data_IF_431912994150
#
_entry.id   IF_431912994150
#
_cell.length_a   1.000
_cell.length_b   1.000
_cell.length_c   1.000
_cell.angle_alpha   90.00
_cell.angle_beta   90.00
_cell.angle_gamma   90.00
#
_symmetry.space_group_name_H-M   'P 1'
#
loop_
_entity.id
_entity.type
_entity.pdbx_description
1 polymer ?
#
# COMPACT_ATOMS: atom_id res chain seq x y z
N UNK A 1 -8.69 -9.12 24.48
CA UNK A 1 -8.64 -7.73 25.25
C UNK A 1 -9.90 -8.05 25.46
N UNK A 2 -10.51 -6.86 26.37
CA UNK A 2 -11.86 -6.74 27.44
C UNK A 2 -13.11 -5.68 26.57
N UNK A 3 -14.35 -5.87 26.98
CA UNK A 3 -15.53 -5.29 26.38
C UNK A 3 -15.07 -3.78 26.39
N UNK A 4 -14.78 -3.27 27.66
CA UNK A 4 -15.01 -1.84 27.66
C UNK A 4 -13.42 -1.12 27.25
N UNK A 5 -12.55 -1.83 27.25
CA UNK A 5 -11.59 -1.57 26.11
C UNK A 5 -11.95 -1.16 24.82
N UNK A 6 -12.38 -2.11 24.30
CA UNK A 6 -13.08 -2.38 23.00
C UNK A 6 -14.01 -0.92 22.73
N UNK A 7 -14.41 -0.59 23.93
CA UNK A 7 -15.90 0.98 23.65
C UNK A 7 -14.91 1.97 23.90
N UNK A 8 -14.14 1.88 24.34
CA UNK A 8 -12.97 3.10 24.75
C UNK A 8 -12.23 3.45 23.35
N UNK A 9 -11.28 2.38 22.58
CA UNK A 9 -11.09 2.24 21.37
C UNK A 9 -11.68 2.91 19.99
N UNK A 10 -13.01 2.32 20.32
CA UNK A 10 -14.45 2.82 19.05
C UNK A 10 -14.23 4.36 19.63
N UNK A 11 -14.51 4.94 20.80
CA UNK A 11 -14.19 6.10 20.77
C UNK A 11 -13.09 7.35 20.66
N UNK A 12 -12.06 6.62 20.43
CA UNK A 12 -11.29 7.34 19.47
C UNK A 12 -10.86 6.99 18.13
N UNK A 13 -11.33 6.04 17.82
CA UNK A 13 -11.49 6.08 16.31
C UNK A 13 -12.30 6.79 15.75
N UNK A 14 -13.72 7.31 16.59
CA UNK A 14 -14.49 8.09 16.20
C UNK A 14 -14.11 9.42 16.56
N UNK A 15 -13.70 10.09 17.92
CA UNK A 15 -13.72 11.58 18.24
C UNK A 15 -11.91 11.91 17.41
N UNK A 16 -10.69 11.17 17.07
CA UNK A 16 -9.76 11.38 16.31
C UNK A 16 -9.07 11.68 17.83
N UNK A 17 -9.55 11.88 19.03
CA UNK A 17 -9.09 12.42 20.15
C UNK A 17 -8.57 11.58 21.81
N UNK A 18 -7.01 10.78 22.20
CA UNK A 18 -6.91 10.00 23.35
C UNK A 18 -7.56 11.10 24.35
N UNK A 19 -6.90 12.36 24.51
CA UNK A 19 -7.14 13.25 25.97
C UNK A 19 -8.64 13.59 25.92
N UNK A 20 -9.50 14.13 24.84
CA UNK A 20 -10.78 13.99 24.49
C UNK A 20 -11.43 12.67 25.27
N UNK A 21 -11.45 11.38 24.49
CA UNK A 21 -11.90 10.44 25.31
C UNK A 21 -11.20 10.13 26.61
N UNK A 22 -10.66 10.41 27.21
CA UNK A 22 -10.14 10.58 28.63
C UNK A 22 -10.63 11.08 29.50
N UNK A 23 -10.55 12.53 28.98
CA UNK A 23 -11.52 13.80 29.38
C UNK A 23 -13.00 13.03 30.09
N UNK A 24 -13.31 12.60 28.57
CA UNK A 24 -15.26 11.91 28.62
C UNK A 24 -15.78 11.13 29.77
N UNK A 25 -14.64 9.49 29.51
CA UNK A 25 -15.19 8.79 30.73
C UNK A 25 -13.94 8.83 32.04
N UNK A 26 -14.09 10.08 32.30
CA UNK A 26 -12.81 10.07 33.44
C UNK A 26 -11.79 8.95 33.79
N UNK A 27 -10.84 8.60 32.47
CA UNK A 27 -10.10 7.70 32.66
C UNK A 27 -8.79 8.19 32.70
N UNK A 28 -7.01 7.70 33.05
CA UNK A 28 -6.45 7.93 32.54
C UNK A 28 -5.71 7.63 31.05
N UNK A 29 -5.19 8.63 30.06
CA UNK A 29 -4.75 8.84 28.88
C UNK A 29 -3.58 7.80 28.64
N UNK A 30 -3.36 7.21 29.66
CA UNK A 30 -2.60 5.95 29.67
C UNK A 30 -3.31 4.91 29.18
N UNK A 31 -4.40 4.80 29.90
CA UNK A 31 -5.61 3.60 29.63
C UNK A 31 -5.97 3.54 28.19
N UNK A 32 -6.44 4.92 28.24
CA UNK A 32 -7.26 4.91 26.60
C UNK A 32 -6.48 4.78 25.34
N UNK A 33 -4.63 5.09 25.49
CA UNK A 33 -3.67 4.89 24.75
C UNK A 33 -3.93 3.81 24.13
N UNK A 34 -3.78 2.22 26.05
CA UNK A 34 -3.44 1.34 25.75
C UNK A 34 -4.34 0.19 24.84
N UNK A 35 -5.79 0.88 25.62
CA UNK A 35 -7.19 0.29 24.59
C UNK A 35 -6.78 0.43 23.20
N UNK A 36 -6.44 1.12 22.31
CA UNK A 36 -6.02 1.72 21.47
C UNK A 36 -4.87 0.54 20.30
N UNK A 37 -3.44 0.76 21.39
CA UNK A 37 -2.39 -0.05 21.02
C UNK A 37 -2.87 -1.78 21.28
N UNK A 38 -3.89 -2.43 22.31
CA UNK A 38 -4.42 -3.12 22.07
C UNK A 38 -5.08 -4.05 20.77
N UNK A 39 -5.82 -2.95 20.69
CA UNK A 39 -7.21 -3.30 19.39
C UNK A 39 -6.11 -3.29 18.27
N UNK A 40 -5.19 -2.91 18.10
CA UNK A 40 -4.26 -2.95 16.87
C UNK A 40 -2.79 -3.99 16.94
N UNK A 41 -2.84 -4.08 18.12
CA UNK A 41 -2.01 -5.83 18.32
C UNK A 41 -3.36 -6.84 18.53
N UNK A 42 -4.47 -6.97 18.56
CA UNK A 42 -5.47 -7.97 18.53
C UNK A 42 -5.92 -8.23 17.03
N UNK A 43 -5.38 -7.09 16.35
CA UNK A 43 -5.84 -7.04 14.74
C UNK A 43 -4.81 -7.23 13.52
N UNK A 44 -3.44 -7.20 14.65
CA UNK A 44 -2.73 -6.86 13.51
C UNK A 44 -2.25 -5.60 12.41
N UNK A 45 -2.86 -4.45 12.88
CA UNK A 45 -3.16 -3.28 11.89
C UNK A 45 -3.34 -1.74 12.43
N UNK A 46 -2.16 -1.38 11.95
CA UNK A 46 -2.12 -0.12 12.77
C UNK A 46 -3.38 0.78 12.27
N UNK A 47 -3.91 1.49 13.03
CA UNK A 47 -5.24 2.54 13.28
C UNK A 47 -5.09 3.61 13.17
N UNK A 48 -3.90 3.69 14.06
CA UNK A 48 -3.35 5.63 14.32
C UNK A 48 -1.86 5.88 14.02
N UNK A 49 -1.34 6.92 13.89
CA UNK A 49 -0.11 7.21 14.11
C UNK A 49 -0.16 9.01 14.55
N UNK A 50 1.18 8.79 15.37
CA UNK A 50 1.49 10.11 15.67
C UNK A 50 2.03 10.67 14.84
N UNK A 51 1.91 12.35 14.24
CA UNK A 51 2.18 13.21 13.55
C UNK A 51 2.27 14.54 13.77
N UNK A 52 3.50 15.19 14.58
CA UNK A 52 3.07 16.72 15.12
C UNK A 52 2.70 16.82 15.85
N UNK A 53 2.92 15.28 16.73
CA UNK A 53 2.51 15.79 18.19
C UNK A 53 0.55 15.66 18.26
N UNK A 54 0.16 15.30 17.17
CA UNK A 54 -1.23 14.86 17.25
C UNK A 54 -2.12 13.67 16.67
N UNK A 55 -3.12 13.34 16.90
CA UNK A 55 -3.10 11.59 16.55
C UNK A 55 -3.90 11.56 15.32
N UNK A 56 -3.56 11.24 14.12
CA UNK A 56 -3.87 11.33 13.11
C UNK A 56 -4.44 9.35 12.95
N UNK A 57 -5.65 9.26 11.71
CA UNK A 57 -6.31 8.27 12.31
C UNK A 57 -5.70 7.69 10.47
N UNK A 58 -5.61 6.60 10.55
CA UNK A 58 -5.24 5.99 9.24
C UNK A 58 -6.59 5.38 8.52
N UNK A 59 -6.49 5.35 7.18
CA UNK A 59 -7.57 4.79 6.41
C UNK A 59 -8.27 3.12 6.62
N UNK A 60 -7.85 2.40 7.42
CA UNK A 60 -8.16 1.52 8.14
C UNK A 60 -8.97 1.72 9.36
N UNK A 61 -9.08 2.74 9.93
CA UNK A 61 -9.83 3.41 11.07
C UNK A 61 -11.34 3.30 11.24
N UNK A 62 -11.35 4.31 9.75
CA UNK A 62 -12.62 4.14 9.50
C UNK A 62 -13.45 2.92 9.39
N UNK A 63 -13.60 1.62 8.75
CA UNK A 63 -13.51 0.40 8.24
C UNK A 63 -13.93 -0.49 9.54
N UNK A 64 -12.65 -0.44 10.33
CA UNK A 64 -12.16 -1.30 11.71
C UNK A 64 -13.39 -0.24 12.53
N UNK A 65 -13.89 0.87 12.73
CA UNK A 65 -14.65 1.70 13.42
C UNK A 65 -16.34 0.81 13.09
N UNK A 66 -16.26 0.78 11.61
CA UNK A 66 -17.78 0.38 11.29
C UNK A 66 -17.99 -1.08 11.90
N UNK A 67 -16.99 -1.69 11.19
CA UNK A 67 -16.90 -3.26 11.65
C UNK A 67 -17.38 -3.25 13.40
N UNK A 68 -17.24 -2.27 14.46
CA UNK A 68 -17.18 -2.62 15.36
C UNK A 68 -18.48 -2.27 16.04
N UNK A 69 -19.72 -1.39 15.16
CA UNK A 69 -20.57 -1.41 15.39
C UNK A 69 -21.84 -2.19 15.62
N UNK A 70 -21.45 -3.51 15.75
CA UNK A 70 -22.11 -4.32 15.88
C UNK A 70 -22.01 -5.10 17.38
N UNK A 71 -20.85 -4.98 17.82
CA UNK A 71 -19.94 -5.05 19.26
C UNK A 71 -20.86 -3.88 20.13
N UNK A 72 -20.95 -2.97 19.76
CA UNK A 72 -21.86 -1.47 20.45
C UNK A 72 -22.89 -1.67 20.26
N UNK A 73 -23.23 -2.28 19.95
CA UNK A 73 -25.17 -2.69 19.95
C UNK A 73 -25.05 -4.08 20.63
N UNK A 74 -24.96 -4.75 20.78
CA UNK A 74 -24.41 -6.04 21.66
C UNK A 74 -23.72 -5.01 23.50
N UNK A 75 -23.27 -4.11 23.52
CA UNK A 75 -22.88 -3.56 24.77
C UNK A 75 -24.61 -2.92 25.08
N UNK A 76 -25.34 -2.32 24.56
CA UNK A 76 -26.34 -1.32 25.23
C UNK A 76 -27.18 -2.49 25.46
N UNK A 77 -27.42 -3.64 24.21
CA UNK A 77 -28.36 -4.65 24.94
C UNK A 77 -28.01 -5.26 26.25
N UNK A 78 -26.53 -5.51 26.54
CA UNK A 78 -25.70 -6.01 27.44
C UNK A 78 -26.61 -4.99 28.91
N UNK A 79 -26.14 -3.82 28.71
CA UNK A 79 -26.59 -2.59 29.87
C UNK A 79 -28.17 -2.95 29.64
N UNK A 80 -29.02 -3.05 28.94
CA UNK A 80 -30.44 -3.20 29.50
C UNK A 80 -30.63 -4.43 30.20
N UNK A 81 -30.00 -5.56 30.21
CA UNK A 81 -29.99 -6.61 31.14
C UNK A 81 -28.71 -6.03 32.57
N UNK A 82 -28.14 -5.84 32.42
CA UNK A 82 -27.30 -6.00 33.49
C UNK A 82 -26.83 -4.09 33.95
N UNK A 83 -26.92 -3.15 33.32
CA UNK A 83 -27.04 -1.88 33.53
C UNK A 83 -27.91 -1.33 35.19
N UNK A 84 -27.36 -0.55 35.85
CA UNK A 84 -28.20 0.59 36.62
C UNK A 84 -28.76 1.25 36.07
N UNK A 85 -29.85 1.45 35.47
CA UNK A 85 -30.73 3.07 34.94
C UNK A 85 -29.81 3.86 35.64
N UNK A 86 -29.44 3.89 36.94
CA UNK A 86 -28.90 5.32 37.31
C UNK A 86 -27.46 5.77 37.10
N UNK A 87 -26.97 4.91 36.74
CA UNK A 87 -25.29 5.10 35.50
C UNK A 87 -26.19 5.53 34.09
N UNK A 88 -25.27 6.33 33.67
CA UNK A 88 -24.99 6.74 32.18
C UNK A 88 -24.87 5.06 31.16
N UNK A 89 -24.72 5.03 30.52
CA UNK A 89 -24.20 3.55 29.67
C UNK A 89 -22.99 4.28 29.59
N UNK A 90 -22.42 5.06 28.76
CA UNK A 90 -21.28 5.66 28.07
C UNK A 90 -20.24 5.34 29.59
N UNK A 91 -20.45 5.74 30.27
CA UNK A 91 -19.61 5.65 31.94
C UNK A 91 -19.70 3.86 32.10
N UNK A 92 -20.73 3.23 32.36
CA UNK A 92 -20.62 1.94 32.87
C UNK A 92 -19.88 1.36 31.14
N UNK A 93 -20.04 1.00 30.49
CA UNK A 93 -19.60 0.79 28.91
C UNK A 93 -17.91 0.93 29.31
N UNK A 94 -17.58 2.23 29.32
CA UNK A 94 -15.96 2.27 29.38
C UNK A 94 -15.32 1.55 30.62
N UNK A 95 -15.86 0.72 31.56
CA UNK A 95 -15.87 -0.01 32.50
C UNK A 95 -15.50 -1.78 32.24
N UNK A 96 -16.60 -2.02 31.60
CA UNK A 96 -16.46 -3.23 31.63
C UNK A 96 -15.48 -4.20 32.11
N UNK A 97 -15.58 -5.04 32.77
CA UNK A 97 -14.11 -6.41 32.81
C UNK A 97 -14.46 -7.31 32.05
N UNK A 98 -15.23 -7.49 31.48
CA UNK A 98 -15.44 -8.74 30.49
C UNK A 98 -14.65 -8.94 29.51
N UNK A 99 -13.35 -10.33 29.60
CA UNK A 99 -12.94 -10.16 28.65
C UNK A 99 -13.39 -11.14 27.25
N UNK A 100 -13.08 -10.99 26.13
CA UNK A 100 -13.55 -11.82 25.23
C UNK A 100 -13.60 -13.42 25.07
N UNK A 101 -12.11 -13.56 25.84
CA UNK A 101 -12.16 -14.95 26.25
C UNK A 101 -13.07 -15.60 27.37
N UNK A 102 -13.44 -14.69 28.28
CA UNK A 102 -14.49 -14.91 29.20
C UNK A 102 -15.96 -15.23 28.38
N UNK A 103 -16.08 -14.43 27.40
CA UNK A 103 -17.41 -14.80 26.21
C UNK A 103 -17.44 -15.66 25.76
N UNK A 104 -15.96 -16.30 25.07
CA UNK A 104 -16.16 -18.01 24.41
C UNK A 104 -16.13 -18.51 25.64
N UNK A 105 -15.36 -18.54 26.44
CA UNK A 105 -15.76 -19.71 27.63
C UNK A 105 -16.96 -20.16 28.24
N UNK A 106 -17.91 -18.80 28.30
CA UNK A 106 -19.39 -18.60 28.81
C UNK A 106 -20.27 -19.38 27.49
N UNK A 107 -20.24 -19.05 26.34
CA UNK A 107 -20.83 -19.95 25.02
C UNK A 107 -20.30 -21.10 25.37
N UNK A 108 -19.20 -21.51 25.19
CA UNK A 108 -18.45 -22.95 25.08
C UNK A 108 -19.45 -24.24 26.20
N UNK A 109 -19.42 -23.24 27.73
CA UNK A 109 -19.81 -24.04 28.89
C UNK A 109 -21.55 -24.24 28.53
N UNK A 110 -22.23 -22.97 27.44
CA UNK A 110 -23.50 -23.27 27.02
C UNK A 110 -24.30 -24.04 26.52
N UNK A 111 -23.36 -24.25 25.20
CA UNK A 111 -23.13 -25.16 24.04
C UNK A 111 -23.01 -26.62 24.69
N UNK A 112 -22.12 -26.91 25.46
CA UNK A 112 -21.89 -28.43 25.70
C UNK A 112 -22.73 -28.82 26.99
N UNK A 113 -23.19 -27.65 27.18
CA UNK A 113 -24.49 -28.23 28.73
C UNK A 113 -23.52 -28.36 30.13
N UNK A 114 -22.72 -28.14 30.02
CA UNK A 114 -21.61 -28.88 30.94
C UNK A 114 -20.05 -28.11 31.36
N UNK A 115 -19.63 -27.83 32.47
CA UNK A 115 -18.93 -27.15 32.79
C UNK A 115 -17.90 -27.94 32.92
N UNK A 116 -17.95 -29.49 33.04
CA UNK A 116 -16.45 -30.63 33.15
C UNK A 116 -16.50 -30.53 31.38
N UNK A 117 -17.31 -30.91 30.43
CA UNK A 117 -17.17 -31.33 29.51
C UNK A 117 -16.80 -30.04 28.50
N UNK A 118 -17.11 -28.57 28.91
CA UNK A 118 -16.35 -27.64 28.57
C UNK A 118 -15.09 -27.53 28.57
N UNK A 119 -15.14 -27.34 30.15
CA UNK A 119 -13.29 -27.06 30.64
C UNK A 119 -12.41 -28.28 29.32
N UNK A 120 -13.06 -29.82 29.78
CA UNK A 120 -12.01 -30.49 29.05
C UNK A 120 -11.78 -30.20 27.61
N UNK A 121 -12.75 -29.67 26.62
CA UNK A 121 -12.75 -29.14 25.45
C UNK A 121 -11.63 -27.57 24.95
N UNK A 122 -11.95 -27.52 25.84
CA UNK A 122 -11.09 -25.88 26.14
C UNK A 122 -9.50 -26.09 26.64
N UNK A 123 -9.28 -27.52 27.29
CA UNK A 123 -8.44 -27.87 28.07
C UNK A 123 -7.87 -26.61 29.36
N UNK A 124 -9.01 -26.68 29.72
CA UNK A 124 -8.72 -25.55 31.00
C UNK A 124 -8.59 -27.05 31.84
N UNK A 125 -8.19 -26.44 33.73
CA UNK A 125 -9.35 -27.27 34.72
C UNK A 125 -10.53 -26.63 35.10
N UNK A 126 -11.65 -27.61 35.09
CA UNK A 126 -12.59 -27.43 35.67
C UNK A 126 -12.80 -25.99 37.04
N UNK A 127 -12.02 -26.00 38.19
CA UNK A 127 -11.66 -25.14 39.09
C UNK A 127 -12.00 -23.95 38.49
N UNK A 128 -10.79 -23.68 37.43
CA UNK A 128 -10.56 -22.62 36.58
C UNK A 128 -11.63 -21.79 36.11
N UNK A 129 -12.35 -22.71 35.09
CA UNK A 129 -13.58 -22.59 34.59
C UNK A 129 -14.61 -21.68 35.02
N UNK A 130 -14.72 -23.06 36.17
CA UNK A 130 -16.24 -22.39 36.69
C UNK A 130 -16.01 -21.12 37.60
N UNK A 131 -14.61 -20.60 38.16
CA UNK A 131 -14.37 -19.33 38.72
C UNK A 131 -14.88 -18.56 37.73
N UNK A 132 -14.57 -18.82 36.19
CA UNK A 132 -14.69 -17.82 35.46
C UNK A 132 -15.97 -17.28 35.26
N UNK A 133 -16.55 -18.22 35.40
CA UNK A 133 -18.36 -18.54 34.72
C UNK A 133 -18.73 -17.17 36.07
N UNK A 134 -18.13 -17.94 37.87
CA UNK A 134 -18.73 -17.26 38.66
C UNK A 134 -18.70 -15.90 38.48
N UNK A 135 -17.59 -15.85 38.26
CA UNK A 135 -17.25 -14.24 38.31
C UNK A 135 -18.15 -13.27 37.26
N UNK A 136 -18.00 -13.53 35.98
CA UNK A 136 -19.17 -13.24 35.00
C UNK A 136 -20.76 -13.32 35.63
N UNK A 137 -20.86 -14.33 36.11
CA UNK A 137 -22.24 -14.42 36.82
C UNK A 137 -22.56 -12.82 38.31
N UNK A 138 -21.61 -13.05 38.61
CA UNK A 138 -21.23 -11.96 39.68
C UNK A 138 -21.41 -10.73 39.11
N UNK A 139 -20.31 -10.28 38.20
CA UNK A 139 -20.25 -9.18 37.39
C UNK A 139 -22.35 -8.82 36.34
N UNK A 140 -22.62 -9.84 36.41
CA UNK A 140 -24.00 -9.68 35.44
C UNK A 140 -25.30 -9.70 36.98
N UNK A 141 -24.83 -9.67 37.80
CA UNK A 141 -25.93 -10.00 38.75
C UNK A 141 -26.89 -10.94 38.94
N UNK A 142 -26.93 -11.98 38.38
CA UNK A 142 -28.10 -13.24 38.28
C UNK A 142 -26.85 -14.12 37.81
N UNK A 143 -27.42 -15.29 38.58
CA UNK A 143 -26.87 -16.39 37.54
C UNK A 143 -27.32 -17.11 36.32
N UNK A 144 -26.51 -17.02 35.34
CA UNK A 144 -26.38 -17.59 34.22
C UNK A 144 -26.78 -18.64 33.75
N UNK A 145 -26.63 -20.10 34.43
CA UNK A 145 -26.63 -21.43 34.30
C UNK A 145 -27.69 -21.79 35.90
N UNK A 146 -28.36 -22.99 35.93
CA UNK A 146 -28.98 -23.84 37.05
C UNK A 146 -28.62 -25.16 36.53
N UNK A 147 -27.72 -25.73 37.68
CA UNK A 147 -27.47 -26.98 38.14
C UNK A 147 -27.92 -28.00 38.42
N UNK A 148 -27.95 -28.85 37.12
CA UNK A 148 -28.87 -30.06 37.44
C UNK A 148 -28.10 -31.40 37.48
N UNK A 149 -28.71 -32.44 38.27
CA UNK A 149 -28.48 -33.54 38.08
C UNK A 149 -27.50 -34.61 37.14
N UNK A 150 -27.67 -33.54 35.50
CA UNK A 150 -26.63 -34.08 34.76
C UNK A 150 -25.52 -33.12 33.63
N UNK A 151 -26.08 -31.79 34.25
CA UNK A 151 -25.60 -30.66 33.45
C UNK A 151 -25.76 -29.53 34.30
N UNK A 152 -25.37 -28.17 33.81
CA UNK A 152 -25.62 -26.78 33.60
C UNK A 152 -26.80 -26.61 32.26
N UNK A 153 -27.78 -25.86 32.85
CA UNK A 153 -28.45 -25.28 31.51
C UNK A 153 -28.99 -23.75 31.86
N UNK A 154 -29.02 -22.95 30.79
CA UNK A 154 -29.31 -21.44 30.36
C UNK A 154 -30.15 -21.36 31.92
N UNK A 155 -30.29 -20.40 32.56
CA UNK A 155 -31.26 -19.66 33.12
C UNK A 155 -31.82 -18.81 31.96
N UNK A 156 -33.15 -18.05 32.14
CA UNK A 156 -33.70 -17.04 31.38
C UNK A 156 -33.04 -16.25 30.80
N UNK A 157 -32.18 -15.52 32.26
CA UNK A 157 -31.40 -14.30 31.55
C UNK A 157 -30.18 -15.04 31.47
N UNK A 158 -29.43 -16.55 31.40
CA UNK A 158 -28.46 -16.73 30.65
C UNK A 158 -28.82 -16.50 29.29
N UNK A 159 -30.26 -17.33 28.98
CA UNK A 159 -30.25 -17.50 27.24
C UNK A 159 -30.46 -15.61 26.61
N UNK A 160 -30.79 -14.97 27.38
CA UNK A 160 -30.52 -13.36 26.99
C UNK A 160 -28.92 -12.94 26.69
N UNK A 161 -28.13 -12.99 27.51
CA UNK A 161 -26.61 -13.13 27.57
C UNK A 161 -25.91 -13.48 26.71
N UNK A 162 -26.91 -15.04 26.65
CA UNK A 162 -26.22 -15.86 25.50
C UNK A 162 -26.42 -15.47 23.74
N UNK A 163 -27.16 -15.22 23.72
CA UNK A 163 -27.62 -14.26 22.41
C UNK A 163 -26.54 -13.00 22.37
N UNK A 164 -26.68 -12.04 22.90
CA UNK A 164 -25.52 -11.03 23.02
C UNK A 164 -24.13 -11.34 22.93
N UNK A 165 -23.73 -12.19 23.55
CA UNK A 165 -22.38 -13.12 24.26
C UNK A 165 -21.84 -13.53 22.08
N UNK A 166 -23.31 -14.04 21.90
CA UNK A 166 -23.08 -14.99 20.54
C UNK A 166 -22.89 -14.05 19.26
N UNK A 167 -23.47 -13.23 19.40
CA UNK A 167 -23.10 -11.71 18.45
C UNK A 167 -21.89 -10.92 18.55
N UNK A 168 -21.53 -10.63 19.69
CA UNK A 168 -20.32 -9.77 20.01
C UNK A 168 -19.29 -10.63 19.52
N UNK A 169 -18.93 -11.74 19.86
CA UNK A 169 -18.26 -12.94 19.80
C UNK A 169 -17.94 -13.56 18.51
N UNK A 170 -18.77 -13.51 17.59
CA UNK A 170 -19.12 -13.69 16.25
C UNK A 170 -18.73 -12.11 15.00
N UNK A 171 -19.23 -10.74 15.81
CA UNK A 171 -18.66 -9.60 15.23
C UNK A 171 -17.08 -9.44 15.20
N UNK A 172 -16.75 -9.94 16.53
CA UNK A 172 -15.13 -9.83 16.76
C UNK A 172 -14.53 -11.12 16.02
N UNK A 173 -15.04 -11.87 15.61
CA UNK A 173 -14.60 -13.06 14.82
C UNK A 173 -14.27 -12.68 13.11
N UNK A 174 -15.21 -12.19 12.77
CA UNK A 174 -15.39 -11.70 11.65
C UNK A 174 -14.06 -10.39 11.12
N UNK A 175 -14.47 -9.72 12.46
CA UNK A 175 -13.34 -8.82 12.13
C UNK A 175 -11.41 -8.66 12.26
N UNK A 176 -11.96 -9.74 13.22
CA UNK A 176 -10.30 -10.30 13.18
C UNK A 176 -9.92 -11.54 12.24
N UNK A 177 -10.75 -11.83 11.21
CA UNK A 177 -10.66 -12.48 10.15
C UNK A 177 -10.24 -11.73 9.11
N UNK A 178 -11.14 -10.44 8.81
CA UNK A 178 -11.31 -9.57 7.76
C UNK A 178 -9.82 -9.11 7.64
N UNK A 179 -9.25 -8.78 9.07
CA UNK A 179 -8.23 -8.12 9.71
C UNK A 179 -6.70 -9.32 9.00
N UNK A 180 -6.77 -10.36 9.15
CA UNK A 180 -5.88 -11.49 8.98
C UNK A 180 -6.02 -11.73 7.49
N UNK A 181 -6.58 -11.56 7.02
CA UNK A 181 -6.65 -11.57 5.38
C UNK A 181 -5.95 -10.15 4.50
N UNK A 182 -6.49 -8.92 5.05
CA UNK A 182 -5.60 -7.96 4.82
C UNK A 182 -4.30 -7.93 4.98
N UNK A 183 -3.95 -8.55 6.29
CA UNK A 183 -2.40 -8.67 6.69
C UNK A 183 -1.64 -9.53 5.70
N UNK A 184 -3.01 -10.93 5.59
CA UNK A 184 -2.12 -11.88 4.46
C UNK A 184 -1.78 -11.58 2.94
N UNK A 185 -2.85 -10.25 2.58
CA UNK A 185 -3.21 -9.43 1.65
C UNK A 185 -1.71 -8.36 1.50
N UNK A 186 -1.59 -8.22 2.46
CA UNK A 186 -0.55 -6.57 2.57
C UNK A 186 0.86 -7.45 2.43
N UNK A 187 0.98 -8.91 3.75
CA UNK A 187 2.22 -9.56 3.15
C UNK A 187 2.32 -10.27 1.73
N UNK A 188 1.28 -10.39 0.89
CA UNK A 188 1.22 -10.48 -0.26
C UNK A 188 1.63 -9.25 -1.39
N UNK A 189 1.53 -8.24 -0.78
CA UNK A 189 1.69 -6.62 -1.30
C UNK A 189 3.11 -7.27 -2.50
N UNK A 190 3.10 -7.03 -3.69
CA UNK A 190 3.67 -6.25 -4.85
C UNK A 190 4.55 -5.22 -4.69
N UNK A 191 5.60 -5.23 -4.43
CA UNK A 191 6.43 -4.06 -4.31
C UNK A 191 7.49 -3.49 -5.71
N UNK A 192 6.89 -2.72 -6.34
CA UNK A 192 7.83 -2.36 -7.56
C UNK A 192 8.27 -1.36 -7.57
N UNK A 193 9.93 -0.98 -7.65
CA UNK A 193 10.81 0.12 -8.07
C UNK A 193 10.70 0.47 -9.28
N UNK A 194 10.71 1.67 -9.88
CA UNK A 194 10.92 2.05 -10.92
C UNK A 194 11.97 3.08 -10.92
N UNK A 195 12.44 3.10 -12.37
CA UNK A 195 13.68 4.54 -11.97
C UNK A 195 12.46 5.96 -12.40
N UNK A 196 12.85 7.13 -12.01
CA UNK A 196 12.11 8.34 -12.04
C UNK A 196 11.61 8.59 -13.68
N UNK A 197 10.57 8.23 -13.91
CA UNK A 197 9.90 9.11 -14.98
C UNK A 197 10.10 10.55 -15.41
N UNK A 198 10.72 10.48 -16.52
CA UNK A 198 11.14 11.99 -16.85
C UNK A 198 10.05 12.93 -16.91
N UNK A 199 8.76 12.56 -17.41
CA UNK A 199 7.54 13.53 -17.50
C UNK A 199 6.12 12.33 -18.10
N UNK A 200 5.14 12.74 -18.41
CA UNK A 200 4.08 11.82 -18.11
C UNK A 200 4.24 10.98 -19.39
N UNK A 201 4.82 11.96 -20.54
CA UNK A 201 5.14 11.72 -22.02
C UNK A 201 6.06 10.24 -21.62
N UNK A 202 7.04 10.09 -20.84
CA UNK A 202 7.94 9.00 -20.87
C UNK A 202 7.68 7.67 -20.57
N UNK A 203 8.23 6.84 -21.81
CA UNK A 203 7.84 5.52 -21.37
C UNK A 203 7.33 4.72 -20.03
N UNK A 204 8.34 5.80 -19.27
CA UNK A 204 8.29 4.79 -17.51
C UNK A 204 7.10 4.82 -16.98
N UNK A 205 6.60 5.91 -17.04
CA UNK A 205 5.18 6.52 -16.60
C UNK A 205 3.92 5.95 -17.65
N UNK A 206 3.98 5.40 -18.54
CA UNK A 206 2.73 4.93 -19.65
C UNK A 206 3.04 3.48 -19.26
N UNK A 207 4.40 3.19 -18.69
CA UNK A 207 4.73 1.64 -18.50
C UNK A 207 3.73 1.32 -16.95
N UNK A 208 3.96 2.15 -15.84
CA UNK A 208 3.75 2.44 -14.75
C UNK A 208 2.10 2.44 -14.49
N UNK A 209 1.81 3.32 -15.42
CA UNK A 209 0.29 3.79 -15.49
C UNK A 209 -0.16 2.25 -15.92
N UNK A 210 -0.39 2.07 -17.16
CA UNK A 210 -0.57 0.95 -17.66
C UNK A 210 -0.87 -0.77 -17.08
N UNK A 211 0.47 -0.81 -16.57
CA UNK A 211 0.63 -1.75 -15.51
C UNK A 211 -0.12 -1.79 -14.30
N UNK A 212 -0.79 -1.05 -13.70
CA UNK A 212 -1.76 -0.78 -12.39
C UNK A 212 -3.05 -0.62 -12.68
N UNK A 213 -3.84 -0.20 -14.19
CA UNK A 213 -4.38 -0.05 -14.69
C UNK A 213 -4.87 -1.76 -14.69
N UNK A 214 -4.49 -2.25 -15.53
CA UNK A 214 -4.35 -4.21 -15.77
C UNK A 214 -4.27 -5.18 -14.61
N UNK A 215 -3.53 -4.39 -13.61
CA UNK A 215 -3.62 -4.93 -12.47
C UNK A 215 -5.11 -4.78 -11.71
N UNK A 216 -5.31 -3.96 -11.58
CA UNK A 216 -6.55 -3.21 -10.72
C UNK A 216 -7.88 -4.32 -11.86
N UNK A 217 -7.76 -4.09 -12.93
CA UNK A 217 -9.08 -4.57 -14.08
C UNK A 217 -8.84 -6.32 -13.95
N UNK A 218 -8.10 -6.87 -13.47
CA UNK A 218 -7.58 -8.58 -13.77
C UNK A 218 -8.07 -8.65 -12.34
N UNK A 219 -8.86 -8.33 -11.65
CA UNK A 219 -9.31 -8.24 -10.42
C UNK A 219 -8.24 -9.39 -9.32
N UNK A 220 -7.12 -9.09 -9.49
CA UNK A 220 -5.94 -9.72 -8.55
C UNK A 220 -6.29 -8.97 -6.96
N UNK A 221 -6.64 -9.58 -6.17
CA UNK A 221 -6.99 -9.37 -5.11
C UNK A 221 -5.55 -8.61 -3.88
N UNK A 222 -4.52 -8.56 -4.77
CA UNK A 222 -2.99 -8.20 -3.96
C UNK A 222 -2.95 -7.00 -4.38
N UNK A 223 -2.76 -6.03 -3.24
CA UNK A 223 -2.42 -4.18 -3.09
C UNK A 223 -1.14 -4.64 -4.42
N UNK A 224 -0.93 -3.40 -5.05
CA UNK A 224 1.12 -2.90 -5.72
C UNK A 224 1.06 -1.91 -4.56
N UNK A 225 2.31 -1.90 -4.33
CA UNK A 225 3.20 -0.76 -4.03
C UNK A 225 4.25 -0.34 -5.06
N UNK A 226 4.05 1.07 -5.55
CA UNK A 226 4.58 1.61 -6.43
C UNK A 226 5.57 2.58 -5.79
N UNK A 227 6.75 2.45 -5.86
CA UNK A 227 8.15 3.37 -5.20
C UNK A 227 9.04 4.05 -6.60
N UNK A 228 9.24 5.30 -7.01
CA UNK A 228 10.04 5.60 -8.01
C UNK A 228 11.37 6.26 -6.93
N UNK A 229 12.33 6.10 -7.51
CA UNK A 229 13.88 6.18 -6.42
C UNK A 229 14.77 6.22 -7.68
N UNK A 230 16.51 6.27 -7.50
CA UNK A 230 17.85 6.70 -8.50
C UNK A 230 18.04 4.82 -8.53
N UNK A 231 18.68 4.81 -9.78
CA UNK A 231 18.97 3.40 -10.19
C UNK A 231 19.44 2.73 -9.30
N UNK A 232 20.91 3.13 -8.31
CA UNK A 232 21.62 2.89 -7.32
C UNK A 232 20.79 2.64 -6.04
N UNK A 233 19.38 3.75 -5.79
CA UNK A 233 18.52 2.84 -4.55
C UNK A 233 17.57 1.89 -5.42
N UNK A 234 17.64 1.57 -6.45
CA UNK A 234 16.42 0.88 -6.77
C UNK A 234 17.18 -0.62 -6.50
N UNK A 235 18.57 -0.99 -6.83
CA UNK A 235 19.90 -1.66 -6.74
C UNK A 235 19.79 -1.86 -4.92
N UNK A 236 19.90 -0.96 -4.37
CA UNK A 236 20.18 -1.85 -2.51
C UNK A 236 18.59 -1.46 -2.54
N UNK A 237 17.09 -1.56 -2.81
CA UNK A 237 16.57 -1.72 -2.32
C UNK A 237 15.97 -3.14 -2.89
N UNK A 238 16.27 -3.74 -3.94
CA UNK A 238 16.00 -4.91 -4.79
C UNK A 238 17.18 -5.57 -3.66
N UNK A 239 18.10 -5.54 -3.20
CA UNK A 239 19.23 -6.30 -2.69
C UNK A 239 19.17 -6.78 -1.55
N UNK A 240 18.10 -5.71 -0.81
CA UNK A 240 17.55 -5.34 0.77
C UNK A 240 16.34 -5.90 1.11
N UNK A 241 15.83 -6.89 -0.19
CA UNK A 241 14.33 -7.00 -0.40
C UNK A 241 13.29 -5.86 0.24
N UNK A 242 13.83 -4.33 -0.19
CA UNK A 242 12.32 -3.47 0.45
C UNK A 242 11.58 -3.40 -0.97
N UNK A 243 12.04 -3.65 -2.26
CA UNK A 243 11.44 -4.06 -3.37
C UNK A 243 11.01 -5.32 -3.86
N UNK A 244 10.30 -5.99 -4.31
CA UNK A 244 10.42 -7.45 -5.09
C UNK A 244 10.40 -7.28 -6.81
N UNK A 245 10.46 -6.37 -7.59
CA UNK A 245 10.83 -6.18 -9.09
C UNK A 245 11.19 -4.88 -9.08
N UNK A 246 12.17 -4.01 -9.79
CA UNK A 246 12.91 -3.16 -10.37
C UNK A 246 12.79 -2.48 -11.36
N UNK A 247 11.92 -1.89 -12.50
CA UNK A 247 12.11 -1.33 -13.30
C UNK A 247 13.42 -0.11 -13.92
N UNK A 248 14.36 -0.35 -14.88
CA UNK A 248 14.85 0.35 -15.06
C UNK A 248 15.65 0.89 -16.38
N UNK A 249 16.35 1.57 -16.67
CA UNK A 249 16.71 1.99 -18.21
C UNK A 249 18.15 1.76 -18.56
N UNK A 250 19.04 1.08 -17.64
CA UNK A 250 20.61 0.24 -17.89
C UNK A 250 20.40 -1.12 -16.87
N UNK A 251 21.65 -1.49 -17.89
CA UNK A 251 21.62 -2.78 -17.56
C UNK A 251 23.05 -2.89 -16.35
N UNK A 252 23.59 -1.39 -15.85
CA UNK A 252 24.97 -1.85 -14.99
C UNK A 252 24.62 -2.03 -13.78
N UNK A 253 25.26 -3.39 -13.56
CA UNK A 253 25.14 -3.83 -12.10
C UNK A 253 24.03 -4.73 -12.19
N UNK A 254 23.39 -5.36 -12.98
CA UNK A 254 22.18 -6.11 -12.78
C UNK A 254 22.73 -7.67 -13.01
N UNK A 255 23.92 -8.19 -12.97
CA UNK A 255 24.59 -9.44 -12.89
C UNK A 255 24.16 -10.58 -11.40
N UNK A 256 23.75 -9.92 -10.50
CA UNK A 256 23.48 -10.39 -9.36
C UNK A 256 22.21 -10.41 -9.08
N UNK A 257 21.34 -10.13 -10.07
CA UNK A 257 19.86 -10.61 -10.52
C UNK A 257 19.18 -11.10 -11.60
N UNK A 258 18.17 -11.85 -11.36
CA UNK A 258 17.56 -11.99 -12.42
C UNK A 258 17.04 -11.08 -13.18
N UNK A 259 17.34 -10.72 -14.68
CA UNK A 259 16.66 -9.48 -15.25
C UNK A 259 16.28 -10.06 -16.39
N UNK A 260 15.56 -9.28 -17.19
CA UNK A 260 15.06 -9.66 -18.46
C UNK A 260 15.01 -7.79 -19.13
N UNK A 261 15.21 -7.72 -20.37
CA UNK A 261 14.96 -6.65 -21.20
C UNK A 261 13.33 -6.45 -21.75
N UNK A 262 12.82 -5.24 -21.18
CA UNK A 262 11.38 -5.01 -21.69
C UNK A 262 10.88 -4.31 -22.88
N UNK A 263 12.32 -3.60 -23.19
CA UNK A 263 12.34 -3.00 -24.62
C UNK A 263 13.59 -2.63 -24.76
N UNK A 264 13.77 -2.60 -26.20
CA UNK A 264 14.79 -1.82 -26.53
C UNK A 264 14.39 -0.95 -27.56
N UNK A 265 14.92 0.17 -27.70
CA UNK A 265 14.34 1.32 -28.51
C UNK A 265 16.04 2.18 -29.02
N UNK A 266 16.01 3.10 -29.94
CA UNK A 266 17.41 3.68 -30.21
C UNK A 266 17.00 5.18 -30.10
N UNK A 267 18.42 5.89 -29.55
CA UNK A 267 18.30 7.02 -29.51
C UNK A 267 18.06 7.97 -31.05
N UNK A 268 17.35 8.94 -30.54
CA UNK A 268 17.18 10.10 -31.55
C UNK A 268 17.50 11.46 -30.99
N UNK A 269 17.41 12.46 -32.07
CA UNK A 269 17.41 14.14 -31.91
C UNK A 269 16.42 14.31 -32.09
N UNK A 270 16.10 15.33 -31.15
CA UNK A 270 14.53 16.13 -30.97
C UNK A 270 15.22 17.61 -31.00
N UNK A 271 14.54 18.53 -32.02
CA UNK A 271 15.23 19.89 -32.59
C UNK A 271 13.37 20.45 -33.08
N UNK A 272 13.60 21.98 -32.90
CA UNK A 272 12.53 22.77 -33.16
C UNK A 272 12.01 22.00 -34.52
N UNK A 273 10.71 22.50 -34.45
CA UNK A 273 10.00 22.12 -36.06
C UNK A 273 10.08 22.59 -36.72
N UNK A 274 10.66 24.17 -37.09
CA UNK A 274 10.93 24.92 -38.30
C UNK A 274 12.69 25.02 -38.63
N UNK A 275 13.39 24.22 -37.66
CA UNK A 275 14.80 24.35 -37.74
C UNK A 275 15.05 23.33 -39.49
N UNK A 276 15.88 23.61 -40.03
CA UNK A 276 16.40 23.80 -41.41
C UNK A 276 17.69 22.17 -41.58
N UNK A 277 18.74 22.16 -40.42
CA UNK A 277 19.60 21.00 -40.74
C UNK A 277 19.44 19.71 -40.88
N UNK A 278 19.54 19.06 -41.95
CA UNK A 278 19.50 17.89 -42.33
C UNK A 278 20.05 16.64 -41.51
N UNK A 279 20.63 16.69 -40.76
CA UNK A 279 22.07 15.95 -40.14
C UNK A 279 21.69 16.38 -38.68
N UNK A 280 22.43 15.61 -37.68
CA UNK A 280 22.23 15.98 -36.34
C UNK A 280 23.58 17.05 -35.79
N UNK A 281 24.82 16.43 -37.25
CA UNK A 281 25.81 17.82 -36.77
C UNK A 281 25.06 18.52 -37.23
N UNK A 282 24.62 19.20 -38.36
CA UNK A 282 23.94 20.67 -38.78
C UNK A 282 22.98 20.82 -37.42
N UNK A 283 22.10 20.50 -36.85
CA UNK A 283 21.42 20.82 -35.46
C UNK A 283 22.17 21.49 -34.63
N UNK A 284 23.34 20.21 -34.31
CA UNK A 284 24.49 20.58 -32.63
C UNK A 284 25.13 22.19 -33.15
N UNK A 285 25.24 22.19 -34.55
CA UNK A 285 25.85 23.37 -34.73
C UNK A 285 25.23 24.60 -34.79
N UNK A 286 24.01 24.54 -35.34
CA UNK A 286 23.01 26.15 -34.83
C UNK A 286 22.63 26.07 -34.04
N UNK A 287 21.88 25.30 -33.29
CA UNK A 287 21.38 25.11 -32.03
C UNK A 287 21.95 25.04 -30.30
N UNK A 288 21.49 25.55 -29.67
CA UNK A 288 21.94 25.15 -28.08
C UNK A 288 21.74 23.56 -27.94
N UNK A 289 22.39 22.86 -26.98
CA UNK A 289 21.85 21.36 -26.61
C UNK A 289 21.90 21.18 -25.42
N UNK A 290 20.61 20.73 -24.79
CA UNK A 290 20.41 19.82 -23.61
C UNK A 290 20.20 18.60 -23.75
N UNK A 291 21.22 18.10 -22.75
CA UNK A 291 21.10 16.99 -22.49
C UNK A 291 20.18 16.17 -20.96
N UNK A 292 19.50 15.20 -21.26
CA UNK A 292 19.57 14.80 -19.79
C UNK A 292 20.88 14.77 -19.19
N UNK A 293 20.23 14.51 -17.69
CA UNK A 293 21.47 14.34 -16.91
C UNK A 293 22.25 13.02 -16.91
N UNK A 294 23.37 12.84 -16.42
CA UNK A 294 24.12 11.39 -16.21
C UNK A 294 23.87 10.25 -15.20
N UNK A 295 22.61 10.90 -14.62
CA UNK A 295 22.26 10.05 -13.55
C UNK A 295 21.31 9.30 -14.30
N UNK A 296 20.62 9.43 -15.67
CA UNK A 296 20.16 8.65 -16.14
C UNK A 296 20.41 7.72 -17.38
N UNK A 297 20.20 6.51 -17.90
CA UNK A 297 20.76 5.79 -19.12
C UNK A 297 20.54 6.89 -20.19
N UNK A 298 19.55 7.46 -20.22
CA UNK A 298 19.88 8.34 -21.10
C UNK A 298 20.56 9.14 -21.61
N UNK A 299 20.89 10.05 -20.06
CA UNK A 299 22.30 10.46 -20.21
C UNK A 299 23.96 10.13 -20.27
N UNK A 300 23.81 8.74 -19.62
CA UNK A 300 25.21 8.14 -20.04
C UNK A 300 25.61 8.07 -22.03
N UNK A 301 24.47 7.60 -22.39
CA UNK A 301 24.45 7.18 -24.00
C UNK A 301 24.70 8.70 -24.69
N UNK A 302 24.49 9.84 -24.20
CA UNK A 302 24.33 11.33 -24.53
C UNK A 302 25.66 11.64 -24.92
N UNK A 303 26.07 11.53 -23.52
CA UNK A 303 27.78 11.73 -22.87
C UNK A 303 28.55 10.66 -23.48
N UNK A 304 28.37 9.41 -23.38
CA UNK A 304 29.05 8.16 -24.99
C UNK A 304 29.73 9.10 -26.04
N UNK A 305 28.40 9.93 -26.97
CA UNK A 305 28.86 10.95 -28.09
C UNK A 305 29.71 11.93 -28.10
N UNK A 306 29.59 12.47 -26.93
CA UNK A 306 30.48 13.49 -26.79
C UNK A 306 32.02 13.14 -26.69
N UNK A 307 32.51 11.56 -26.46
CA UNK A 307 33.63 11.39 -26.31
C UNK A 307 34.42 10.71 -27.60
N UNK A 308 33.47 11.01 -28.54
CA UNK A 308 34.57 10.68 -29.94
C UNK A 308 35.92 11.53 -30.43
N UNK A 309 37.05 11.01 -30.26
CA UNK A 309 37.94 11.97 -30.93
C UNK A 309 38.13 13.01 -32.06
N UNK A 310 37.05 12.75 -33.15
CA UNK A 310 37.39 13.71 -33.99
C UNK A 310 36.30 14.97 -34.01
N UNK A 311 35.47 15.08 -33.13
CA UNK A 311 34.30 16.46 -33.11
C UNK A 311 35.34 17.42 -32.48
N UNK A 312 36.09 18.14 -33.19
CA UNK A 312 37.33 18.97 -32.39
C UNK A 312 36.61 19.95 -31.56
N UNK A 313 36.72 20.61 -30.52
CA UNK A 313 37.04 22.11 -30.02
C UNK A 313 35.87 23.12 -29.97
N UNK A 314 34.58 22.78 -30.54
CA UNK A 314 33.63 23.74 -30.67
C UNK A 314 32.61 24.21 -30.16
N UNK A 315 31.94 22.98 -29.00
CA UNK A 315 30.96 23.72 -28.09
C UNK A 315 31.29 24.91 -27.76
N UNK A 316 30.69 25.70 -28.34
CA UNK A 316 30.26 27.08 -27.11
C UNK A 316 29.66 27.18 -26.34
N UNK A 317 30.35 27.14 -25.16
CA UNK A 317 29.67 28.34 -24.16
C UNK A 317 28.17 28.66 -23.89
N UNK A 318 27.56 27.96 -24.26
CA UNK A 318 26.02 28.45 -24.00
C UNK A 318 24.86 27.43 -23.72
N UNK A 319 25.27 26.11 -23.46
CA UNK A 319 24.59 24.65 -22.95
C UNK A 319 23.90 25.01 -21.12
N UNK A 320 22.65 24.33 -21.98
CA UNK A 320 21.84 24.00 -20.22
C UNK A 320 22.26 22.82 -20.03
N UNK A 321 23.12 23.03 -18.84
CA UNK A 321 24.13 21.84 -18.59
C UNK A 321 23.30 20.69 -18.60
N UNK A 322 21.88 20.18 -17.76
CA UNK A 322 21.57 19.07 -18.14
C UNK A 322 19.91 19.37 -17.40
N UNK A 323 19.11 18.72 -18.14
CA UNK A 323 17.70 18.63 -17.92
C UNK A 323 16.54 17.29 -17.23
N UNK A 324 16.10 16.83 -16.20
CA UNK A 324 15.93 15.49 -16.26
C UNK A 324 14.21 15.05 -16.66
N UNK A 325 13.85 16.43 -16.60
CA UNK A 325 11.99 16.43 -16.91
C UNK A 325 12.00 16.52 -18.68
N UNK A 326 11.39 15.91 -18.87
CA UNK A 326 10.42 16.11 -20.29
C UNK A 326 9.88 17.08 -20.93
N UNK A 327 9.17 17.49 -20.24
CA UNK A 327 8.57 18.90 -19.96
C UNK A 327 9.65 19.99 -20.33
N UNK A 328 10.25 19.90 -19.25
CA UNK A 328 11.17 20.82 -19.60
C UNK A 328 12.15 21.27 -20.92
N UNK A 329 12.99 19.50 -21.30
CA UNK A 329 12.91 19.32 -22.68
C UNK A 329 12.29 19.48 -23.83
N UNK A 330 11.38 19.40 -24.05
CA UNK A 330 10.26 19.81 -25.21
C UNK A 330 10.23 21.09 -25.19
N UNK A 331 9.51 22.09 -23.66
CA UNK A 331 9.61 23.04 -23.70
C UNK A 331 10.88 24.35 -24.53
N UNK A 332 12.13 23.76 -24.25
CA UNK A 332 13.37 23.90 -24.41
C UNK A 332 13.19 24.22 -26.63
N UNK A 333 13.42 22.59 -26.78
CA UNK A 333 13.53 22.22 -28.33
C UNK A 333 12.11 23.57 -28.70
N UNK A 334 11.44 23.16 -28.38
CA UNK A 334 9.59 23.47 -29.37
C UNK A 334 9.70 25.09 -29.18
N UNK A 335 9.94 26.22 -28.05
CA UNK A 335 9.67 27.54 -28.03
C UNK A 335 11.40 28.12 -28.05
N UNK A 336 12.25 27.34 -27.70
CA UNK A 336 13.46 28.14 -27.51
C UNK A 336 14.64 28.11 -28.30
N UNK A 337 14.40 27.05 -29.07
CA UNK A 337 15.30 26.81 -30.19
C UNK A 337 16.32 25.75 -29.56
N UNK A 338 16.56 24.99 -29.03
CA UNK A 338 17.42 24.18 -28.58
C UNK A 338 17.03 22.96 -29.06
N UNK A 339 18.50 21.73 -29.13
CA UNK A 339 18.44 20.63 -29.77
C UNK A 339 18.57 19.69 -28.38
N UNK A 340 17.54 18.47 -28.14
CA UNK A 340 18.03 17.50 -27.19
C UNK A 340 18.38 15.79 -27.83
N UNK A 341 18.37 15.32 -26.93
CA UNK A 341 18.26 13.68 -27.07
C UNK A 341 17.48 12.30 -26.32
N UNK A 342 16.65 11.68 -26.75
CA UNK A 342 15.82 11.29 -26.12
C UNK A 342 16.10 9.21 -27.12
N UNK A 343 15.16 8.50 -25.99
CA UNK A 343 14.85 7.61 -26.79
C UNK A 343 13.48 7.71 -27.90
N UNK A 344 13.34 6.77 -28.69
CA UNK A 344 12.25 7.43 -29.90
C UNK A 344 11.17 6.90 -29.13
N UNK A 345 11.22 5.88 -28.39
CA UNK A 345 9.82 5.52 -27.61
C UNK A 345 9.02 6.55 -26.76
N UNK A 346 10.06 7.81 -26.64
CA UNK A 346 10.12 8.74 -26.00
C UNK A 346 9.47 10.29 -26.55
N UNK A 347 9.99 10.24 -27.82
CA UNK A 347 9.98 11.22 -28.84
C UNK A 347 8.45 11.51 -29.46
N UNK A 348 8.81 10.23 -29.84
CA UNK A 348 7.20 9.63 -30.91
C UNK A 348 6.06 9.96 -30.54
N UNK A 349 5.35 10.14 -28.86
CA UNK A 349 4.29 10.95 -28.24
C UNK A 349 4.32 12.33 -28.03
N UNK A 350 5.65 13.06 -28.42
CA UNK A 350 5.42 14.33 -28.66
C UNK A 350 5.52 15.10 -30.23
N UNK A 351 5.81 13.89 -31.25
CA UNK A 351 6.16 14.23 -32.63
C UNK A 351 5.35 15.27 -33.24
N UNK A 352 4.51 15.46 -32.78
CA UNK A 352 3.58 17.08 -32.91
C UNK A 352 4.44 18.36 -32.35
N UNK A 353 4.98 18.16 -31.41
CA UNK A 353 5.67 19.37 -31.27
C UNK A 353 7.05 19.67 -31.45
N UNK A 354 7.77 18.72 -32.02
CA UNK A 354 9.45 18.61 -31.99
C UNK A 354 9.33 17.83 -33.85
N UNK A 355 10.83 18.14 -34.24
CA UNK A 355 11.10 17.82 -35.16
C UNK A 355 11.96 16.59 -34.74
N UNK A 356 11.73 14.80 -35.29
CA UNK A 356 12.60 13.74 -34.57
C UNK A 356 13.36 13.80 -35.59
N UNK A 357 14.71 13.43 -35.54
CA UNK A 357 15.96 13.34 -36.49
C UNK A 357 17.02 11.80 -35.88
N UNK A 358 17.23 11.12 -36.79
CA UNK A 358 18.10 10.12 -37.00
C UNK A 358 18.99 10.37 -36.80
N UNK A 359 20.17 9.78 -35.60
CA UNK A 359 21.41 9.59 -35.56
C UNK A 359 22.19 8.79 -36.94
N UNK A 360 23.26 9.43 -37.34
CA UNK A 360 24.06 9.51 -38.38
C UNK A 360 24.50 7.32 -37.58
N UNK A 361 24.75 7.02 -36.22
CA UNK A 361 25.15 6.12 -35.86
C UNK A 361 24.12 5.51 -34.74
N UNK A 362 23.76 4.17 -34.92
CA UNK A 362 22.81 3.49 -34.17
C UNK A 362 23.18 3.52 -32.76
N UNK A 363 22.50 4.15 -32.02
CA UNK A 363 22.46 4.20 -30.40
C UNK A 363 21.43 3.24 -29.89
N UNK A 364 21.48 2.22 -28.99
CA UNK A 364 20.51 1.44 -28.94
C UNK A 364 20.44 1.83 -27.36
N UNK A 365 18.78 2.31 -26.55
CA UNK A 365 18.76 2.56 -24.96
C UNK A 365 18.12 1.11 -24.84
N UNK A 366 17.97 0.52 -23.74
CA UNK A 366 17.01 -0.69 -23.38
C UNK A 366 16.60 -0.37 -22.31
N UNK A 367 15.03 -0.67 -22.13
CA UNK A 367 14.48 -0.67 -20.43
C UNK A 367 14.75 -1.83 -19.95
N UNK A 368 14.97 -2.62 -18.60
CA UNK A 368 15.02 -3.91 -17.77
C UNK A 368 14.06 -3.85 -16.90
N UNK A 369 13.64 -4.87 -16.54
CA UNK A 369 12.73 -5.46 -15.05
C UNK A 369 13.96 -6.31 -14.79
N UNK A 370 14.55 -6.03 -13.63
CA UNK A 370 14.89 -6.85 -12.59
C UNK A 370 14.47 -7.28 -11.55
N UNK A 371 14.75 -8.56 -10.71
CA UNK A 371 14.19 -9.11 -9.71
C UNK A 371 15.15 -9.88 -8.88
N UNK A 372 15.16 -10.58 -7.47
CA UNK A 372 15.47 -11.65 -6.62
C UNK A 372 14.68 -12.53 -7.42
N UNK A 373 15.70 -14.21 -6.90
CA UNK A 373 15.33 -15.34 -7.67
C UNK A 373 14.34 -15.90 -6.83
N UNK A 374 13.49 -15.05 -6.43
CA UNK A 374 11.94 -15.80 -5.65
C UNK A 374 11.23 -16.05 -6.20
N UNK A 375 10.40 -17.21 -6.60
CA UNK A 375 9.75 -17.58 -7.18
C UNK A 375 8.26 -16.35 -7.98
N UNK A 376 8.02 -15.96 -6.52
CA UNK A 376 7.35 -14.87 -6.31
C UNK A 376 7.24 -13.84 -7.63
N UNK A 377 8.67 -13.28 -7.34
CA UNK A 377 9.21 -11.91 -8.06
C UNK A 377 9.47 -12.50 -9.41
N UNK A 378 9.32 -13.84 -9.94
CA UNK A 378 9.56 -14.37 -11.44
C UNK A 378 8.26 -14.07 -11.63
N UNK A 379 7.05 -14.46 -11.35
CA UNK A 379 5.37 -14.36 -11.71
C UNK A 379 5.29 -13.10 -11.75
N UNK A 380 5.37 -11.72 -10.97
CA UNK A 380 5.53 -10.61 -11.23
C UNK A 380 6.34 -10.55 -11.95
N UNK A 381 7.66 -10.58 -12.48
CA UNK A 381 8.23 -9.98 -13.60
C UNK A 381 7.34 -10.58 -14.85
N UNK A 382 7.24 -11.66 -14.77
CA UNK A 382 6.00 -12.25 -16.42
C UNK A 382 5.09 -11.15 -16.44
N UNK A 383 4.27 -10.95 -15.67
CA UNK A 383 3.21 -10.23 -16.01
C UNK A 383 3.70 -9.02 -16.06
N UNK A 384 5.10 -8.10 -15.87
CA UNK A 384 4.97 -6.82 -16.20
C UNK A 384 5.48 -7.08 -17.90
N UNK A 385 6.55 -7.61 -17.80
CA UNK A 385 6.60 -7.87 -19.34
C UNK A 385 5.36 -8.27 -20.38
N UNK A 386 4.19 -8.75 -19.87
CA UNK A 386 3.10 -9.02 -21.08
C UNK A 386 2.47 -7.74 -20.98
N UNK A 387 2.30 -7.07 -19.76
CA UNK A 387 1.40 -5.49 -19.61
C UNK A 387 2.49 -4.50 -21.03
N UNK A 388 4.14 -4.27 -20.66
CA UNK A 388 5.35 -4.28 -21.71
C UNK A 388 4.86 -4.12 -23.10
N UNK A 389 4.37 -5.41 -23.32
CA UNK A 389 4.30 -5.86 -24.57
C UNK A 389 3.04 -5.48 -25.83
N UNK A 390 1.78 -5.05 -24.16
CA UNK A 390 0.75 -3.96 -24.86
C UNK A 390 1.01 -3.16 -25.17
N UNK A 391 1.70 -2.25 -23.95
CA UNK A 391 2.07 -1.06 -24.46
C UNK A 391 2.78 -1.18 -25.94
N UNK A 392 3.53 -1.58 -26.09
CA UNK A 392 4.14 -1.55 -27.13
C UNK A 392 3.87 -1.81 -28.64
N UNK A 393 2.49 -2.70 -28.54
CA UNK A 393 1.59 -3.24 -29.44
C UNK A 393 0.56 -2.11 -29.87
N UNK A 394 0.42 -0.89 -28.89
CA UNK A 394 -0.54 -0.31 -29.04
C UNK A 394 -0.06 0.81 -30.23
N UNK A 395 -0.39 1.29 -31.66
CA UNK A 395 0.41 2.29 -31.96
C UNK A 395 0.22 3.69 -31.37
N UNK A 396 1.16 4.11 -31.37
CA UNK A 396 1.08 5.31 -31.15
C UNK A 396 0.46 6.36 -31.87
N UNK A 397 -0.13 6.13 -32.40
CA UNK A 397 -1.66 6.70 -33.90
C UNK A 397 -1.85 7.91 -32.92
N UNK A 398 -1.77 9.28 -34.06
CA UNK A 398 -1.98 9.31 -35.33
C UNK A 398 -0.87 9.71 -35.90
N UNK A 399 -0.06 9.14 -37.22
CA UNK A 399 -0.25 10.04 -38.12
C UNK A 399 -1.28 10.68 -39.06
N UNK A 400 -0.99 12.42 -39.09
CA UNK A 400 -1.71 12.78 -39.55
C UNK A 400 -1.92 12.77 -40.59
N UNK A 401 -2.27 12.43 -41.73
CA UNK A 401 -2.38 12.24 -42.76
C UNK A 401 -2.29 14.02 -43.14
N UNK A 402 -1.18 13.61 -44.10
CA UNK A 402 -1.19 15.42 -45.01
C UNK A 402 -2.38 15.32 -46.34
N UNK A 403 -3.36 16.29 -45.66
CA UNK A 403 -3.79 16.48 -46.73
C UNK A 403 -3.94 18.24 -47.42
#
# INVERSE_FOLDING_TARGET
MHLGAIFVASHVLASGSVRETARRFSLAASTVSAAVTNLEGELAIKLTKRSSGELVKLIASGKVRDALQPIMLGLEQLYEVVGDLAEAFESWASRIPVKLVTIERFLEVADQGSINRAARRLQLGQPQLSLQIANLEKFVGHQLFERKAQGSTLTEKGRRVYGIFSAVSQAWNDLKSAADERYRRAARSLRIGSIIPTGAESWVARCLGALVADWNAGRSKNAISLISMTADDLREALKSGRIDVAILDSVFELESFGHRELLRTDLVAIAPPESTGLTVADLVAEHPICTPSERTGLGDAATALSHEPTASRRFRSQDIMAADSLPVIVDLVSNHGYVSFLGRVSALPIADRVRIVELAEHIPISYHVAFNHRKASADACAMIAAAVQKIISEPVAKTAAVA
#
